data_IF_277258436171
#
_entry.id   IF_277258436171
#
_cell.length_a   1.000
_cell.length_b   1.000
_cell.length_c   1.000
_cell.angle_alpha   90.00
_cell.angle_beta   90.00
_cell.angle_gamma   90.00
#
_symmetry.space_group_name_H-M   'P 1'
#
loop_
_entity.id
_entity.type
_entity.pdbx_description
1 polymer ?
#
# COMPACT_ATOMS: atom_id res chain seq x y z
N UNK A 1 25.04 -3.13 6.61
CA UNK A 1 23.47 -3.54 6.66
C UNK A 1 22.88 -3.96 7.32
N UNK A 2 22.19 -3.38 8.85
CA UNK A 2 21.52 -4.58 9.38
C UNK A 2 20.59 -5.25 8.99
N UNK A 3 20.23 -6.88 8.71
CA UNK A 3 19.12 -7.69 8.16
C UNK A 3 18.21 -7.83 8.95
N UNK A 4 16.95 -6.75 8.47
CA UNK A 4 15.71 -6.96 9.52
C UNK A 4 14.62 -8.09 9.20
N UNK A 5 15.01 -9.18 9.76
CA UNK A 5 14.39 -10.62 9.79
C UNK A 5 12.73 -9.89 10.05
N UNK A 6 11.84 -10.46 8.60
CA UNK A 6 10.21 -9.78 9.09
C UNK A 6 9.60 -11.25 9.69
N UNK A 7 8.61 -10.91 10.44
CA UNK A 7 7.50 -12.39 10.54
C UNK A 7 7.11 -12.59 9.21
N UNK A 8 6.56 -14.04 9.11
CA UNK A 8 5.79 -14.03 8.31
C UNK A 8 4.40 -12.88 7.86
N UNK A 9 4.14 -12.42 8.66
CA UNK A 9 2.81 -11.87 8.47
C UNK A 9 3.89 -9.97 7.97
N UNK A 10 4.16 -9.57 8.78
CA UNK A 10 5.12 -8.24 8.52
C UNK A 10 5.47 -8.59 6.69
N UNK A 11 6.12 -9.70 5.89
CA UNK A 11 6.45 -9.73 4.87
C UNK A 11 5.12 -10.40 4.26
N UNK A 12 4.21 -10.30 4.40
CA UNK A 12 2.78 -10.61 3.87
C UNK A 12 2.27 -9.49 3.47
N UNK A 13 2.29 -8.69 4.55
CA UNK A 13 1.95 -6.85 4.64
C UNK A 13 2.80 -6.01 3.67
N UNK A 14 3.48 -6.11 3.85
CA UNK A 14 4.94 -5.72 2.63
C UNK A 14 4.54 -5.77 1.10
N UNK A 15 4.01 -7.23 0.82
CA UNK A 15 3.75 -7.99 -0.16
C UNK A 15 2.65 -7.06 -0.36
N UNK A 16 2.14 -6.73 0.14
CA UNK A 16 0.25 -5.80 0.14
C UNK A 16 0.37 -4.69 -0.32
N UNK A 17 1.33 -4.06 0.16
CA UNK A 17 1.87 -2.58 0.21
C UNK A 17 2.26 -2.12 -0.90
N UNK A 18 3.35 -3.52 -1.43
CA UNK A 18 3.78 -2.70 -2.86
C UNK A 18 2.84 -3.87 -4.20
N UNK A 19 2.07 -4.50 -3.90
CA UNK A 19 0.72 -4.65 -4.86
C UNK A 19 0.06 -3.73 -4.75
N UNK A 20 -0.64 -2.71 -3.65
CA UNK A 20 -1.37 -1.34 -3.55
C UNK A 20 -0.74 -0.59 -4.40
N UNK A 21 0.44 -0.45 -4.33
CA UNK A 21 0.88 0.51 -4.86
C UNK A 21 1.52 0.23 -6.72
N UNK A 22 1.59 -1.05 -7.06
CA UNK A 22 1.41 -0.81 -8.51
C UNK A 22 0.32 -1.28 -8.94
N UNK A 23 -0.86 -1.35 -8.54
CA UNK A 23 -2.17 -0.83 -8.76
C UNK A 23 -2.48 -0.05 -8.41
N UNK A 24 -2.54 1.01 -7.49
CA UNK A 24 -2.68 2.44 -7.67
C UNK A 24 -1.56 3.53 -8.64
N UNK A 25 -0.30 3.24 -8.98
CA UNK A 25 0.06 3.67 -9.90
C UNK A 25 -0.71 3.40 -11.39
N UNK A 26 -0.85 1.99 -12.07
CA UNK A 26 -0.59 1.83 -13.50
C UNK A 26 -3.18 2.64 -13.24
N UNK A 27 -3.57 2.76 -11.98
CA UNK A 27 -4.83 3.26 -11.93
C UNK A 27 -5.03 5.10 -11.88
N UNK A 28 -4.03 5.29 -11.48
CA UNK A 28 -3.52 6.73 -11.69
C UNK A 28 -2.80 7.10 -12.83
N UNK A 29 -2.39 6.58 -13.42
CA UNK A 29 -2.04 6.54 -15.34
C UNK A 29 -3.10 6.68 -16.05
N UNK A 30 -4.29 5.80 -16.11
CA UNK A 30 -5.17 5.68 -16.36
C UNK A 30 -6.04 6.60 -16.44
N UNK A 31 -6.39 6.91 -14.97
CA UNK A 31 -7.08 7.83 -14.35
C UNK A 31 -6.51 9.50 -15.31
N UNK A 32 -5.37 9.94 -15.66
CA UNK A 32 -4.83 10.78 -16.09
C UNK A 32 -5.22 10.51 -17.94
N UNK A 33 -5.42 9.12 -18.34
CA UNK A 33 -5.11 9.16 -19.90
C UNK A 33 -7.02 9.54 -20.10
N UNK A 34 -7.70 9.11 -19.39
CA UNK A 34 -9.29 9.35 -19.45
C UNK A 34 -9.45 10.59 -18.89
N UNK A 35 -8.91 11.62 -18.81
CA UNK A 35 -9.28 12.86 -18.72
C UNK A 35 -10.09 12.72 -17.26
N UNK A 36 -9.53 11.97 -16.11
CA UNK A 36 -10.10 12.24 -14.97
C UNK A 36 -11.64 12.17 -14.62
N UNK A 37 -12.03 11.19 -15.53
CA UNK A 37 -13.68 10.75 -15.10
C UNK A 37 -14.06 10.30 -13.76
N UNK A 38 -14.96 10.76 -12.82
CA UNK A 38 -15.14 10.68 -11.81
C UNK A 38 -15.26 9.55 -10.98
N UNK A 39 -15.56 8.49 -11.66
CA UNK A 39 -15.44 6.87 -11.15
C UNK A 39 -14.33 6.34 -11.23
N UNK A 40 -13.32 6.94 -12.13
CA UNK A 40 -11.74 6.27 -11.86
C UNK A 40 -11.20 7.04 -10.42
N UNK A 41 -11.75 8.59 -10.57
CA UNK A 41 -10.91 9.08 -9.97
C UNK A 41 -11.38 8.56 -8.14
N UNK A 42 -12.45 8.46 -8.24
CA UNK A 42 -13.21 7.53 -6.94
C UNK A 42 -12.28 6.21 -6.74
N UNK A 43 -12.25 5.73 -7.73
CA UNK A 43 -11.53 4.19 -7.58
C UNK A 43 -10.19 4.66 -7.16
N UNK A 44 -9.43 5.66 -7.78
CA UNK A 44 -8.09 5.74 -7.17
C UNK A 44 -8.11 7.10 -5.78
N UNK A 45 -9.09 7.19 -5.50
CA UNK A 45 -8.51 7.92 -4.14
C UNK A 45 -9.58 7.04 -3.09
N UNK A 46 -9.93 5.94 -3.44
CA UNK A 46 -10.43 4.85 -2.66
C UNK A 46 -9.15 3.79 -2.48
N UNK A 47 -8.46 3.64 -3.34
CA UNK A 47 -7.07 2.62 -3.46
C UNK A 47 -5.75 3.49 -3.19
N UNK A 48 -5.94 4.99 -3.03
CA UNK A 48 -4.89 5.90 -1.87
C UNK A 48 -5.04 5.47 -0.38
N UNK A 49 -6.24 5.26 -0.09
CA UNK A 49 -7.21 5.11 1.25
C UNK A 49 -6.40 3.61 1.52
N UNK A 50 -6.52 2.77 0.93
CA UNK A 50 -6.51 1.78 1.13
C UNK A 50 -4.82 0.95 1.26
N UNK A 51 -3.97 2.11 0.49
CA UNK A 51 -2.51 2.12 0.24
C UNK A 51 -2.13 2.86 1.97
N UNK A 52 -2.50 3.67 2.13
CA UNK A 52 -2.82 4.79 3.17
C UNK A 52 -2.75 3.60 4.77
N UNK A 53 -3.74 2.92 4.71
CA UNK A 53 -4.43 2.06 5.84
C UNK A 53 -3.15 0.81 6.06
N UNK A 54 -3.22 0.05 4.20
CA UNK A 54 -1.52 -1.07 4.65
C UNK A 54 -0.74 -0.56 5.51
N UNK A 55 0.09 0.69 4.57
CA UNK A 55 1.10 0.63 4.96
C UNK A 55 1.58 1.66 6.06
N UNK A 56 0.42 2.47 6.99
CA UNK A 56 0.21 2.00 8.50
C UNK A 56 0.29 0.61 9.18
N UNK A 57 -0.61 -0.35 8.78
CA UNK A 57 -0.38 -1.54 9.57
C UNK A 57 0.88 -2.54 9.26
N UNK A 58 1.50 -1.92 8.02
CA UNK A 58 2.80 -2.60 7.93
C UNK A 58 3.29 -1.83 9.35
N UNK A 59 3.70 -0.82 8.82
CA UNK A 59 4.47 0.09 9.97
C UNK A 59 4.52 -0.24 11.29
N UNK A 60 3.06 -0.25 11.53
CA UNK A 60 2.40 -0.63 13.14
C UNK A 60 2.94 -1.67 13.79
N UNK A 61 2.96 -2.61 12.76
CA UNK A 61 3.97 -4.51 13.16
C UNK A 61 4.83 -4.49 12.93
N UNK A 62 5.72 -3.63 12.51
CA UNK A 62 7.30 -3.15 12.67
C UNK A 62 6.97 -3.02 14.11
N UNK A 63 6.55 -2.18 14.50
CA UNK A 63 6.94 -1.66 16.53
C UNK A 63 6.23 -2.63 17.28
N UNK A 64 5.40 -3.77 17.58
CA UNK A 64 5.07 -4.60 17.93
C UNK A 64 6.46 -5.95 18.37
N UNK A 65 6.94 -6.19 16.93
CA UNK A 65 8.69 -7.00 17.03
C UNK A 65 9.77 -6.23 17.92
N UNK A 66 9.56 -5.25 18.11
CA UNK A 66 10.85 -4.13 18.90
C UNK A 66 10.42 -4.81 20.32
N UNK A 67 9.08 -4.65 21.03
CA UNK A 67 9.59 -4.74 22.44
C UNK A 67 8.68 -6.01 22.91
N UNK A 68 8.59 -7.52 21.89
CA UNK A 68 8.96 -8.60 22.27
C UNK A 68 10.14 -9.15 22.80
#
# INVERSE_FOLDING_TARGET
>A
SRTVQLTPLQRKASNIVLAVVGVQFLLGVLTILYAVPVTMGVLHQTGAFLLFASALFFIHSLGKTATA
#
